data_IF_647146262538
#
_entry.id   IF_647146262538
#
_cell.length_a   1.000
_cell.length_b   1.000
_cell.length_c   1.000
_cell.angle_alpha   90.00
_cell.angle_beta   90.00
_cell.angle_gamma   90.00
#
_symmetry.space_group_name_H-M   'P 1'
#
loop_
_entity.id
_entity.type
_entity.pdbx_description
1 polymer ?
#
# COMPACT_ATOMS: atom_id res chain seq x y z
N UNK A 1 -9.71 11.44 -7.39
CA UNK A 1 -8.38 10.69 -6.53
C UNK A 1 -7.93 12.03 -5.74
N UNK A 2 -8.08 13.82 -5.77
CA UNK A 2 -7.60 14.48 -5.83
C UNK A 2 -8.43 14.59 -4.10
N UNK A 3 -9.91 14.19 -3.87
CA UNK A 3 -10.28 13.86 -2.88
C UNK A 3 -9.70 13.09 -1.86
N UNK A 4 -9.39 11.66 -2.38
CA UNK A 4 -8.46 10.64 -1.36
C UNK A 4 -7.16 11.32 -0.82
N UNK A 5 -6.33 11.95 -1.73
CA UNK A 5 -5.40 12.64 -1.66
C UNK A 5 -5.18 13.67 -0.35
N UNK A 6 -6.26 14.66 -0.62
CA UNK A 6 -6.90 15.66 0.87
C UNK A 6 -7.41 14.81 1.63
N UNK A 7 -8.24 14.01 1.74
CA UNK A 7 -8.50 13.66 3.22
C UNK A 7 -6.99 12.54 3.77
N UNK A 8 -5.71 11.95 3.25
CA UNK A 8 -4.98 11.47 3.17
C UNK A 8 -4.12 12.57 4.03
N UNK A 9 -3.67 13.23 3.24
CA UNK A 9 -3.16 14.68 3.69
C UNK A 9 -3.39 15.17 4.55
N UNK A 10 -4.83 15.74 5.52
CA UNK A 10 -5.31 16.10 5.79
C UNK A 10 -5.19 15.30 7.70
N UNK A 11 -5.45 13.55 7.34
CA UNK A 11 -5.17 12.97 8.45
C UNK A 11 -3.84 12.97 9.03
N UNK A 12 -2.57 12.66 7.75
CA UNK A 12 -1.14 13.04 8.23
C UNK A 12 -1.04 14.12 8.70
N UNK A 13 -1.11 15.51 8.22
CA UNK A 13 -1.23 16.67 9.28
C UNK A 13 -1.46 16.56 10.70
N UNK A 14 -2.71 16.07 10.96
CA UNK A 14 -3.44 15.65 12.01
C UNK A 14 -2.42 15.10 13.81
N UNK A 15 -1.89 13.71 12.79
CA UNK A 15 -1.44 12.78 13.34
C UNK A 15 0.34 13.60 14.06
N UNK A 16 0.89 13.66 12.48
CA UNK A 16 1.62 14.18 13.08
C UNK A 16 2.62 15.65 13.03
N UNK A 17 1.70 16.22 13.43
CA UNK A 17 1.47 17.67 13.39
C UNK A 17 2.14 18.87 12.75
N UNK A 18 2.53 17.99 11.66
CA UNK A 18 3.14 18.92 10.26
C UNK A 18 1.60 19.59 9.89
N UNK A 19 2.21 20.65 9.15
CA UNK A 19 1.55 21.68 8.44
C UNK A 19 0.89 21.22 7.62
N UNK A 20 -0.33 21.45 6.82
CA UNK A 20 -0.96 20.22 5.78
C UNK A 20 -0.29 20.99 4.59
N UNK A 21 0.20 22.42 4.27
CA UNK A 21 1.07 22.89 3.17
C UNK A 21 2.46 22.20 2.75
N UNK A 22 2.94 21.58 3.60
CA UNK A 22 4.44 20.69 3.42
C UNK A 22 4.05 19.29 3.08
N UNK A 23 3.09 19.06 3.40
CA UNK A 23 2.41 17.45 2.86
C UNK A 23 1.56 17.37 1.31
N UNK A 24 2.09 16.84 0.15
CA UNK A 24 1.73 16.57 -1.24
C UNK A 24 1.32 15.16 -1.08
N UNK A 25 0.88 14.89 -2.24
CA UNK A 25 0.92 13.25 -2.60
C UNK A 25 2.16 12.32 -3.00
N UNK A 26 3.03 12.75 -2.93
CA UNK A 26 4.55 12.42 -3.20
C UNK A 26 5.56 11.89 -2.02
N UNK A 27 4.76 12.35 -0.71
CA UNK A 27 5.28 12.48 0.72
C UNK A 27 5.29 11.57 0.77
N UNK A 28 6.78 10.54 1.30
CA UNK A 28 6.35 9.62 2.10
C UNK A 28 6.56 9.48 3.50
N UNK A 29 5.68 8.73 4.55
CA UNK A 29 5.04 8.78 5.38
C UNK A 29 6.62 8.53 6.49
N UNK A 30 6.93 7.79 6.16
CA UNK A 30 8.17 6.91 6.81
C UNK A 30 9.01 8.16 6.82
N UNK A 31 9.54 7.59 5.72
CA UNK A 31 11.19 8.42 5.27
C UNK A 31 11.36 9.79 5.39
N UNK A 32 9.88 10.82 4.42
CA UNK A 32 10.38 12.14 4.51
C UNK A 32 9.47 12.98 5.95
N UNK A 33 7.97 12.17 6.16
CA UNK A 33 7.20 13.24 7.38
C UNK A 33 7.94 12.41 8.62
N UNK A 34 8.62 11.42 9.18
CA UNK A 34 9.20 10.77 10.12
C UNK A 34 8.18 10.10 11.01
N UNK A 35 6.69 9.46 10.42
CA UNK A 35 6.01 8.88 10.79
C UNK A 35 6.48 7.74 11.28
N UNK A 36 6.12 7.04 12.88
CA UNK A 36 6.54 5.68 13.22
C UNK A 36 5.22 4.88 13.10
N UNK A 37 5.80 3.65 13.51
CA UNK A 37 4.40 2.33 13.54
C UNK A 37 3.19 2.97 14.02
N UNK A 38 2.77 3.78 15.12
CA UNK A 38 1.99 3.88 15.80
C UNK A 38 1.18 5.40 15.10
N UNK A 39 1.84 5.89 14.51
CA UNK A 39 1.22 7.03 13.05
C UNK A 39 0.33 5.92 12.23
N UNK A 40 0.87 5.21 11.55
CA UNK A 40 0.11 4.20 10.44
C UNK A 40 -0.57 3.88 11.14
N UNK A 41 -0.66 2.81 12.16
CA UNK A 41 -1.66 2.75 12.91
C UNK A 41 -3.14 3.39 13.37
N UNK A 42 -2.70 4.66 13.68
CA UNK A 42 -3.83 5.47 13.80
C UNK A 42 -4.06 6.34 12.36
N UNK A 43 -3.71 6.52 11.15
CA UNK A 43 -3.85 6.84 10.21
C UNK A 43 -4.33 5.80 9.29
N UNK A 44 -4.64 4.37 9.27
CA UNK A 44 -5.15 3.44 9.08
C UNK A 44 -6.80 3.62 9.74
N UNK A 45 -6.88 3.62 10.70
CA UNK A 45 -8.12 3.69 11.87
C UNK A 45 -8.64 4.73 11.65
N UNK A 46 -8.12 6.30 11.63
CA UNK A 46 -8.82 7.47 10.89
C UNK A 46 -9.37 7.21 9.71
N UNK A 47 -8.82 6.66 8.58
CA UNK A 47 -9.25 6.94 7.54
C UNK A 47 -10.12 6.08 7.03
N UNK A 48 -10.04 4.50 7.87
CA UNK A 48 -11.26 3.36 7.76
C UNK A 48 -12.59 4.11 8.13
N UNK A 49 -12.56 5.08 9.50
CA UNK A 49 -13.46 5.41 10.27
C UNK A 49 -14.43 6.77 9.47
N UNK A 50 -13.75 7.57 8.56
CA UNK A 50 -14.07 8.26 7.23
C UNK A 50 -14.56 8.51 6.70
N UNK A 51 -14.04 7.27 5.66
CA UNK A 51 -14.43 6.25 4.65
C UNK A 51 -15.45 5.16 4.82
N UNK A 52 -15.43 4.77 6.11
CA UNK A 52 -16.72 3.36 6.00
C UNK A 52 -16.30 2.69 5.62
N UNK A 53 -14.81 1.91 5.09
CA UNK A 53 -13.98 1.09 5.51
C UNK A 53 -13.31 0.15 5.62
N UNK A 54 -13.31 -1.22 5.67
CA UNK A 54 -11.99 -1.77 6.61
C UNK A 54 -10.50 -2.23 5.98
N UNK A 55 -10.17 -0.84 6.45
CA UNK A 55 -8.78 -1.26 6.26
C UNK A 55 -7.58 -2.22 6.21
N UNK A 56 -6.54 -2.88 5.38
CA UNK A 56 -5.60 -3.47 5.12
C UNK A 56 -5.39 -4.54 6.60
N UNK A 57 -5.15 -5.56 6.73
CA UNK A 57 -4.74 -5.45 8.56
C UNK A 57 -3.40 -6.42 8.57
N UNK A 58 -3.25 -6.55 7.33
CA UNK A 58 -2.00 -7.59 6.84
C UNK A 58 -1.28 -6.89 5.29
N UNK A 59 0.04 -6.86 5.20
CA UNK A 59 0.78 -6.18 3.88
C UNK A 59 0.44 -7.58 2.86
N UNK A 60 0.23 -6.72 1.18
CA UNK A 60 0.29 -7.71 0.49
C UNK A 60 1.35 -8.79 0.41
N UNK A 61 2.29 -8.26 0.69
CA UNK A 61 3.59 -9.53 0.80
C UNK A 61 2.92 -10.42 2.40
N UNK A 62 2.53 -10.41 3.33
CA UNK A 62 2.04 -11.09 4.40
C UNK A 62 0.79 -11.82 3.88
N UNK A 63 -0.20 -11.30 3.09
CA UNK A 63 -0.89 -12.48 2.44
C UNK A 63 -0.61 -13.07 1.37
N UNK A 64 0.49 -12.72 0.69
CA UNK A 64 1.29 -13.41 -0.23
C UNK A 64 2.06 -14.91 0.07
N UNK A 65 2.04 -14.83 1.90
CA UNK A 65 3.57 -15.79 2.39
C UNK A 65 2.47 -16.57 3.09
N UNK A 66 0.92 -15.88 3.70
CA UNK A 66 0.23 -16.82 4.19
C UNK A 66 -0.93 -18.00 3.15
N UNK A 67 -0.88 -17.27 2.14
CA UNK A 67 -2.19 -18.07 1.32
C UNK A 67 -1.48 -18.81 -0.25
N UNK A 68 0.15 -18.75 -0.40
CA UNK A 68 0.25 -19.08 -1.25
C UNK A 68 1.17 -19.78 -1.07
N UNK A 69 1.96 -20.82 -2.06
CA UNK A 69 3.04 -22.15 -1.70
C UNK A 69 4.59 -21.32 -2.38
N UNK A 70 5.43 -22.54 -1.44
CA UNK A 70 6.65 -21.37 -1.35
C UNK A 70 7.11 -21.02 -2.78
N UNK A 71 6.76 -21.67 -3.79
CA UNK A 71 7.25 -21.72 -5.30
C UNK A 71 6.81 -20.21 -5.74
N UNK A 72 5.50 -19.89 -5.30
CA UNK A 72 4.50 -18.79 -5.70
C UNK A 72 5.13 -17.73 -4.80
N UNK A 73 5.63 -17.95 -3.62
CA UNK A 73 6.57 -17.05 -2.67
C UNK A 73 7.62 -16.49 -3.22
N UNK A 74 8.89 -16.99 -3.78
CA UNK A 74 9.44 -17.36 -4.67
C UNK A 74 10.02 -16.39 -5.57
N UNK A 75 8.51 -16.27 -6.32
CA UNK A 75 8.98 -15.36 -7.68
C UNK A 75 8.51 -13.91 -7.20
N UNK A 76 8.59 -13.74 -5.87
CA UNK A 76 7.98 -12.30 -5.44
C UNK A 76 8.92 -11.52 -4.38
N UNK A 77 9.42 -13.13 -3.36
CA UNK A 77 10.47 -12.21 -2.27
C UNK A 77 11.79 -13.34 -2.92
N UNK A 78 12.34 -13.07 -2.84
CA UNK A 78 13.87 -13.86 -1.90
C UNK A 78 14.70 -13.55 -0.45
N UNK A 79 13.94 -13.89 0.72
CA UNK A 79 14.13 -13.58 1.89
C UNK A 79 12.90 -11.87 2.16
N UNK A 80 13.84 -11.17 2.31
CA UNK A 80 13.30 -9.50 2.53
C UNK A 80 13.42 -8.88 0.81
N UNK A 81 14.34 -9.07 -0.17
CA UNK A 81 14.24 -8.53 -1.28
C UNK A 81 13.06 -8.72 -1.93
N UNK A 82 12.86 -7.84 -2.97
CA UNK A 82 11.74 -7.69 -4.03
C UNK A 82 11.94 -8.27 -5.18
N UNK A 83 11.91 -9.21 -5.95
CA UNK A 83 11.89 -9.61 -7.17
C UNK A 83 11.36 -8.32 -8.26
N UNK A 84 11.70 -8.74 -9.69
CA UNK A 84 11.07 -8.05 -10.52
C UNK A 84 9.43 -8.50 -10.81
N UNK A 85 8.74 -9.32 -10.46
CA UNK A 85 7.42 -9.88 -10.11
C UNK A 85 6.96 -9.45 -8.75
N UNK A 86 7.97 -9.21 -8.00
CA UNK A 86 7.67 -8.77 -6.67
C UNK A 86 6.58 -7.08 -6.81
N UNK A 87 7.82 -6.48 -7.63
CA UNK A 87 7.62 -5.20 -7.88
C UNK A 87 6.12 -5.07 -8.93
N UNK A 88 6.24 -5.65 -9.49
CA UNK A 88 5.25 -5.91 -10.84
C UNK A 88 3.96 -6.08 -10.03
N UNK A 89 3.95 -6.47 -8.82
CA UNK A 89 2.82 -7.14 -7.85
C UNK A 89 2.16 -5.79 -7.15
N UNK A 90 3.33 -5.35 -6.96
CA UNK A 90 3.05 -3.64 -6.30
C UNK A 90 2.58 -3.02 -7.25
N UNK A 91 3.08 -2.63 -8.65
CA UNK A 91 2.72 -2.10 -9.71
C UNK A 91 0.93 -1.96 -9.92
N UNK A 92 0.82 -2.98 -9.97
CA UNK A 92 -0.85 -4.01 -10.04
C UNK A 92 -1.51 -3.62 -9.04
N UNK A 93 -1.40 -3.46 -7.76
CA UNK A 93 -1.81 -3.49 -6.99
C UNK A 93 -2.85 -2.52 -6.84
N UNK A 94 -3.72 -2.25 -6.03
CA UNK A 94 -4.69 -0.94 -5.00
C UNK A 94 -3.91 -0.27 -4.62
N UNK A 95 -2.57 -0.06 -4.38
CA UNK A 95 -2.05 1.08 -3.80
C UNK A 95 -1.26 1.84 -4.83
N UNK A 96 -1.28 1.54 -5.92
CA UNK A 96 -0.76 2.26 -7.14
C UNK A 96 0.88 2.62 -7.14
N UNK A 97 1.96 1.72 -6.56
CA UNK A 97 3.16 1.98 -6.89
C UNK A 97 3.58 2.56 -8.19
N UNK A 98 4.55 3.59 -8.47
CA UNK A 98 4.41 4.37 -9.29
C UNK A 98 6.18 3.36 -10.08
N UNK A 99 6.58 3.56 -11.20
CA UNK A 99 8.13 3.07 -11.63
C UNK A 99 9.21 3.79 -11.11
N UNK A 100 8.90 5.21 -10.78
CA UNK A 100 9.88 5.98 -9.96
C UNK A 100 9.75 5.63 -8.41
N UNK A 101 9.20 4.84 -7.73
CA UNK A 101 9.03 4.14 -6.58
C UNK A 101 9.14 2.88 -6.49
N UNK A 102 9.52 2.13 -7.56
CA UNK A 102 9.88 0.86 -7.45
C UNK A 102 11.34 0.56 -8.05
N UNK A 103 11.72 1.57 -8.70
CA UNK A 103 13.14 1.80 -8.55
C UNK A 103 13.64 1.95 -7.49
N UNK A 104 13.11 2.52 -6.41
CA UNK A 104 14.08 3.04 -5.46
C UNK A 104 13.83 1.64 -4.11
N UNK A 105 12.59 0.81 -4.37
CA UNK A 105 11.98 -0.08 -3.04
C UNK A 105 12.86 -1.37 -4.31
N UNK A 106 13.99 -1.81 -2.76
CA UNK A 106 14.56 -3.14 -3.44
C UNK A 106 14.16 -4.41 -2.20
N UNK A 107 13.67 -3.56 -1.24
CA UNK A 107 13.16 -4.60 0.09
C UNK A 107 11.86 -4.21 0.61
N UNK A 108 11.34 -4.91 1.79
CA UNK A 108 10.24 -4.85 2.38
C UNK A 108 10.31 -3.87 2.91
N UNK A 109 11.69 -3.29 3.72
CA UNK A 109 12.00 -2.27 4.57
C UNK A 109 11.80 -0.95 3.64
N UNK A 110 12.43 -0.85 2.34
CA UNK A 110 12.27 0.04 1.34
C UNK A 110 10.17 0.49 1.20
N UNK A 111 9.98 -1.07 0.80
CA UNK A 111 8.48 -0.72 0.87
C UNK A 111 7.60 0.53 1.81
N UNK A 112 7.96 -0.23 2.71
CA UNK A 112 7.21 0.35 4.00
C UNK A 112 8.18 2.08 4.15
N UNK A 113 9.43 2.04 3.67
CA UNK A 113 9.60 3.37 3.85
C UNK A 113 9.61 4.33 2.84
N UNK A 114 9.27 3.93 1.72
CA UNK A 114 8.75 4.36 0.49
C UNK A 114 6.88 4.44 -0.06
N UNK A 115 5.97 4.20 0.67
CA UNK A 115 5.00 4.45 0.95
C UNK A 115 4.67 5.82 1.01
N UNK A 116 3.82 6.43 -0.19
CA UNK A 116 3.46 8.32 0.39
C UNK A 116 1.44 8.35 0.66
N UNK A 117 1.80 9.47 0.19
CA UNK A 117 -0.01 9.83 0.66
C UNK A 117 -0.55 9.35 -0.21
N UNK A 118 0.05 9.50 -1.94
CA UNK A 118 -0.37 8.69 -3.01
C UNK A 118 -1.03 7.27 -3.30
N UNK A 119 -0.28 6.42 -2.49
CA UNK A 119 -0.44 4.88 -2.14
C UNK A 119 -1.57 4.90 -1.47
N UNK A 120 -1.41 5.37 -0.38
CA UNK A 120 -2.53 5.32 0.73
C UNK A 120 -4.38 6.18 0.01
N UNK A 121 -4.17 7.01 -0.90
CA UNK A 121 -5.24 7.39 -1.34
C UNK A 121 -5.73 6.98 -2.28
N UNK A 122 -4.75 6.14 -3.09
CA UNK A 122 -5.13 5.54 -3.93
C UNK A 122 -6.00 3.49 -3.39
N UNK A 123 -5.24 3.19 -2.16
CA UNK A 123 -5.65 2.05 -1.45
C UNK A 123 -6.94 2.50 -1.25
N UNK A 124 -7.54 4.00 -0.35
CA UNK A 124 -8.82 4.04 0.06
C UNK A 124 -9.98 4.09 -0.96
N UNK A 125 -8.96 5.05 -2.18
CA UNK A 125 -9.87 4.79 -3.18
C UNK A 125 -10.55 3.75 -3.98
N UNK A 126 -9.75 2.59 -3.74
CA UNK A 126 -9.94 1.29 -4.24
C UNK A 126 -10.86 0.82 -3.65
N UNK A 127 -10.80 0.94 -2.42
CA UNK A 127 -11.90 0.06 -1.42
C UNK A 127 -12.94 0.45 -1.42
N UNK A 128 -13.21 2.19 -1.32
CA UNK A 128 -14.35 2.86 -1.44
C UNK A 128 -14.91 2.15 -3.00
N UNK A 129 -14.45 2.28 -3.98
CA UNK A 129 -15.32 1.82 -5.38
C UNK A 129 -15.42 0.60 -5.39
N UNK A 130 -14.82 -0.68 -4.56
CA UNK A 130 -14.96 -1.70 -4.41
C UNK A 130 -16.57 -2.30 -3.94
N UNK A 131 -17.13 -3.32 -4.38
CA UNK A 131 -18.37 -3.65 -3.30
C UNK A 131 -18.16 -4.64 -1.93
N UNK A 132 -16.90 -4.74 -1.79
CA UNK A 132 -16.73 -5.64 -0.39
C UNK A 132 -16.65 -4.58 0.79
N UNK A 133 -16.24 -3.04 0.27
CA UNK A 133 -15.38 -2.23 1.03
C UNK A 133 -14.24 -2.69 2.04
N UNK A 134 -13.51 -3.68 1.81
CA UNK A 134 -12.96 -4.22 2.68
C UNK A 134 -11.47 -4.68 1.45
N UNK A 135 -10.36 -4.25 2.27
CA UNK A 135 -9.07 -4.15 1.41
C UNK A 135 -8.48 -5.37 1.15
N UNK A 136 -8.30 -6.24 3.01
CA UNK A 136 -7.61 -7.65 2.29
C UNK A 136 -8.92 -8.47 1.53
N UNK A 137 -9.92 -8.16 1.11
CA UNK A 137 -10.73 -8.62 0.14
C UNK A 137 -10.20 -8.65 -1.39
N UNK A 138 -9.84 -7.19 -1.32
CA UNK A 138 -9.82 -6.68 -2.46
C UNK A 138 -8.16 -7.46 -2.93
N UNK A 139 -7.53 -7.16 -2.02
CA UNK A 139 -6.21 -7.22 -2.06
C UNK A 139 -5.93 -8.78 -2.88
N UNK A 140 -6.51 -9.94 -1.92
CA UNK A 140 -6.45 -11.32 -1.86
C UNK A 140 -6.81 -11.51 -3.64
N UNK A 141 -8.15 -10.88 -3.70
CA UNK A 141 -8.51 -10.98 -5.41
C UNK A 141 -7.27 -10.42 -6.32
N UNK A 142 -6.76 -9.62 -6.38
CA UNK A 142 -5.62 -8.98 -7.24
C UNK A 142 -4.71 -9.35 -7.25
N UNK A 143 -3.83 -10.31 -5.87
CA UNK A 143 -2.87 -11.30 -5.59
C UNK A 143 -3.22 -12.36 -6.53
N UNK A 144 -4.41 -13.26 -6.68
CA UNK A 144 -4.79 -14.18 -7.15
C UNK A 144 -4.87 -13.99 -8.67
N UNK A 145 -5.34 -12.51 -9.25
CA UNK A 145 -5.41 -12.25 -10.50
C UNK A 145 -3.76 -11.96 -11.03
N UNK A 146 -3.14 -11.40 -10.75
CA UNK A 146 -1.95 -11.29 -10.82
C UNK A 146 -0.61 -12.66 -10.92
N UNK A 147 -0.97 -13.58 -10.07
CA UNK A 147 -0.36 -15.32 -10.26
C UNK A 147 -1.05 -15.81 -11.34
N UNK A 148 -2.20 -15.49 -11.46
CA UNK A 148 -2.47 -16.14 -12.52
C UNK A 148 -2.35 -16.06 -14.08
N UNK A 149 -2.16 -14.40 -14.39
CA UNK A 149 -1.18 -13.76 -15.20
C UNK A 149 -0.09 -14.03 -15.97
N UNK A 150 0.50 -14.16 -14.44
CA UNK A 150 2.22 -14.60 -14.65
C UNK A 150 2.49 -15.93 -14.78
N UNK A 151 1.34 -16.77 -14.47
CA UNK A 151 1.59 -18.18 -14.99
C UNK A 151 0.72 -18.67 -16.34
N UNK A 152 0.10 -17.78 -16.93
CA UNK A 152 -0.60 -18.26 -18.34
C UNK A 152 0.38 -17.72 -19.39
N UNK A 153 1.11 -16.63 -19.33
CA UNK A 153 2.09 -15.73 -19.88
C UNK A 153 3.63 -16.87 -20.16
#
# INVERSE_FOLDING_TARGET
MDNYILAVCEEVSSILFVDRSDINEKSSLINKLGADSLDIIDLSFNLGKKFKITMPTKSIFSHVQENFSESIINRFLIGDVLTEEGKGLLAFSCYNYTSEQLDSILTLGDLFGETNVHNWASLCKSICESNSKNADDIILTEIKKYCHNILTN
#
